data_IF_937446600542
#
_entry.id   IF_937446600542
#
_cell.length_a   1.000
_cell.length_b   1.000
_cell.length_c   1.000
_cell.angle_alpha   90.00
_cell.angle_beta   90.00
_cell.angle_gamma   90.00
#
_symmetry.space_group_name_H-M   'P 1'
#
loop_
_entity.id
_entity.type
_entity.pdbx_description
1 polymer ?
#
# COMPACT_ATOMS: atom_id res chain seq x y z
N UNK A 1 1.89 2.57 28.47
CA UNK A 1 1.69 1.65 28.17
C UNK A 1 0.39 1.87 26.84
N UNK A 2 -0.34 2.97 27.18
CA UNK A 2 -1.57 2.86 26.22
C UNK A 2 -0.86 3.34 24.93
N UNK A 3 0.16 4.11 24.79
CA UNK A 3 0.39 4.29 23.32
C UNK A 3 0.84 3.51 22.61
N UNK A 4 1.72 2.68 23.59
CA UNK A 4 2.21 1.35 22.54
C UNK A 4 1.28 0.87 21.95
N UNK A 5 0.28 0.56 23.17
CA UNK A 5 -1.48 -0.67 22.76
C UNK A 5 -2.08 0.50 21.50
N UNK A 6 -1.96 1.56 21.26
CA UNK A 6 -2.44 2.04 20.24
C UNK A 6 -1.34 1.82 18.66
N UNK A 7 -0.41 2.04 18.79
CA UNK A 7 1.02 1.80 17.95
C UNK A 7 0.37 0.31 17.27
N UNK A 8 0.29 -0.68 18.24
CA UNK A 8 0.01 -1.86 17.95
C UNK A 8 -1.10 -2.13 17.21
N UNK A 9 -2.35 -1.38 17.74
CA UNK A 9 -3.81 -1.72 17.00
C UNK A 9 -3.83 -1.48 15.67
N UNK A 10 -2.97 -0.09 15.41
CA UNK A 10 -3.26 0.70 13.87
C UNK A 10 -2.19 -0.34 12.92
N UNK A 11 -1.06 -0.83 13.09
CA UNK A 11 -0.52 -1.49 12.66
C UNK A 11 -1.26 -2.91 12.71
N UNK A 12 -1.79 -3.65 13.37
CA UNK A 12 -2.57 -4.96 13.19
C UNK A 12 -3.63 -4.65 12.64
N UNK A 13 -4.20 -3.21 12.19
CA UNK A 13 -5.39 -2.83 11.28
C UNK A 13 -4.86 -2.58 9.45
N UNK A 14 -3.63 -1.86 9.83
CA UNK A 14 -2.83 -2.02 8.71
C UNK A 14 -2.52 -3.55 8.02
N UNK A 15 -2.37 -4.32 8.66
CA UNK A 15 -1.95 -5.70 8.22
C UNK A 15 -2.79 -5.99 8.12
N UNK A 16 -4.36 -6.21 8.18
CA UNK A 16 -5.56 -6.54 7.73
C UNK A 16 -5.76 -6.34 6.62
N UNK A 17 -5.70 -5.24 6.97
CA UNK A 17 -6.38 -3.98 5.22
C UNK A 17 -5.51 -4.58 4.19
N UNK A 18 -3.91 -4.75 4.37
CA UNK A 18 -2.81 -5.21 3.25
C UNK A 18 -2.94 -6.90 2.42
N UNK A 19 -3.50 -7.99 3.86
CA UNK A 19 -3.48 -9.05 3.47
C UNK A 19 -4.37 -9.24 3.37
N UNK A 20 -5.90 -9.05 3.26
CA UNK A 20 -7.08 -8.52 3.04
C UNK A 20 -7.03 -8.18 1.75
N UNK A 21 -6.72 -7.30 1.24
CA UNK A 21 -6.61 -6.65 0.08
C UNK A 21 -5.97 -7.35 -0.67
N UNK A 22 -4.86 -7.70 -0.29
CA UNK A 22 -3.93 -8.77 -1.24
C UNK A 22 -4.37 -10.28 -1.53
N UNK A 23 -5.78 -11.12 -0.71
CA UNK A 23 -6.14 -11.90 -1.12
C UNK A 23 -6.97 -12.07 -2.11
N UNK A 24 -8.39 -10.27 -1.68
CA UNK A 24 -8.89 -10.10 -2.56
C UNK A 24 -8.89 -9.41 -3.60
N UNK A 25 -6.81 -8.95 -4.06
CA UNK A 25 -6.48 -9.18 -5.35
C UNK A 25 -5.96 -9.95 -6.30
N UNK A 26 -6.13 -11.30 -5.51
CA UNK A 26 -5.30 -12.57 -6.12
C UNK A 26 -7.07 -13.30 -6.61
N UNK A 27 -8.31 -13.14 -5.79
CA UNK A 27 -9.51 -13.59 -6.31
C UNK A 27 -9.80 -12.71 -7.32
N UNK A 28 -9.88 -11.65 -7.46
CA UNK A 28 -10.00 -10.46 -8.39
C UNK A 28 -9.14 -10.47 -9.39
N UNK A 29 -8.13 -11.22 -9.69
CA UNK A 29 -7.40 -11.05 -10.45
C UNK A 29 -7.61 -10.28 -11.97
N UNK A 30 -8.55 -10.81 -12.38
CA UNK A 30 -9.10 -10.16 -13.56
C UNK A 30 -9.58 -9.00 -13.84
N UNK A 31 -10.24 -8.68 -12.88
CA UNK A 31 -10.75 -7.17 -12.42
C UNK A 31 -9.56 -5.95 -12.44
N UNK A 32 -8.71 -6.73 -11.28
CA UNK A 32 -7.43 -5.80 -11.01
C UNK A 32 -6.45 -5.35 -12.41
N UNK A 33 -6.39 -6.84 -13.16
CA UNK A 33 -5.71 -6.84 -14.64
C UNK A 33 -5.89 -5.45 -15.32
N UNK A 34 -7.17 -6.05 -15.18
CA UNK A 34 -7.86 -5.00 -16.63
C UNK A 34 -7.89 -3.60 -15.74
N UNK A 35 -7.95 -3.11 -14.63
CA UNK A 35 -8.37 -1.85 -14.47
C UNK A 35 -6.42 -1.13 -14.24
N UNK A 36 -5.57 -1.93 -13.82
CA UNK A 36 -4.16 -1.54 -14.47
C UNK A 36 -4.02 -1.51 -16.05
N UNK A 37 -4.29 -2.44 -16.86
CA UNK A 37 -3.91 -2.23 -18.32
C UNK A 37 -4.73 -1.07 -19.01
N UNK A 38 -5.91 -0.36 -18.12
CA UNK A 38 -6.80 0.60 -18.36
C UNK A 38 -6.38 1.84 -18.46
N UNK A 39 -5.51 1.97 -17.01
CA UNK A 39 -4.63 2.93 -16.71
C UNK A 39 -3.46 3.14 -17.83
N UNK A 40 -2.57 1.94 -17.77
CA UNK A 40 -1.41 2.16 -18.22
C UNK A 40 -1.69 2.10 -20.38
N UNK A 41 -2.52 1.50 -20.77
CA UNK A 41 -3.01 2.30 -21.80
C UNK A 41 -2.67 3.12 -22.29
N UNK A 42 -3.73 3.89 -21.67
CA UNK A 42 -4.10 5.31 -21.57
C UNK A 42 -5.51 5.86 -22.72
N UNK A 43 -5.81 4.30 -23.17
CA UNK A 43 -6.95 4.44 -24.31
C UNK A 43 -8.30 4.93 -24.15
N UNK A 44 -8.47 5.05 -22.47
CA UNK A 44 -9.94 5.70 -22.30
C UNK A 44 -9.55 7.48 -22.50
N UNK A 45 -8.37 7.74 -22.53
CA UNK A 45 -8.75 9.36 -23.02
C UNK A 45 -8.29 9.77 -24.12
N UNK A 46 -8.40 10.87 -24.45
CA UNK A 46 -9.40 11.62 -26.00
C UNK A 46 -8.20 11.29 -26.79
N UNK A 47 -6.82 11.07 -26.61
CA UNK A 47 -5.71 11.48 -27.48
C UNK A 47 -4.52 10.32 -27.18
N UNK A 48 -4.10 9.33 -27.81
CA UNK A 48 -3.09 8.54 -27.26
C UNK A 48 -1.99 9.40 -26.90
N UNK A 49 -1.23 9.28 -25.80
CA UNK A 49 -0.04 9.55 -25.34
C UNK A 49 0.79 9.16 -26.07
N UNK A 50 2.39 9.41 -26.33
CA UNK A 50 3.53 8.72 -26.96
C UNK A 50 3.86 7.55 -25.71
N UNK A 51 4.02 7.63 -24.74
CA UNK A 51 4.60 7.00 -23.67
C UNK A 51 3.51 5.95 -23.46
N UNK A 52 2.58 5.75 -23.56
CA UNK A 52 1.37 4.73 -23.46
C UNK A 52 1.60 3.63 -23.36
N UNK A 53 1.34 2.46 -22.72
CA UNK A 53 1.91 0.99 -22.72
C UNK A 53 0.57 -0.03 -23.10
N UNK A 54 1.16 -0.47 -24.58
CA UNK A 54 -0.09 -1.04 -24.80
C UNK A 54 -0.04 -2.55 -24.77
N UNK A 55 1.31 -2.91 -24.70
CA UNK A 55 1.63 -4.48 -24.27
C UNK A 55 1.37 -5.17 -22.95
N UNK A 56 0.73 -6.39 -22.85
CA UNK A 56 0.00 -6.39 -22.26
C UNK A 56 0.95 -6.99 -20.63
N UNK A 57 2.07 -7.31 -20.86
CA UNK A 57 2.71 -7.70 -19.97
C UNK A 57 3.34 -6.14 -18.59
N UNK A 58 3.18 -5.25 -19.37
CA UNK A 58 3.36 -4.02 -18.72
C UNK A 58 1.73 -3.82 -17.53
N UNK A 59 0.92 -4.21 -17.96
CA UNK A 59 -0.43 -4.97 -17.36
C UNK A 59 -0.09 -5.59 -15.96
N UNK A 60 0.28 -6.99 -16.54
CA UNK A 60 0.94 -8.51 -15.48
C UNK A 60 1.81 -7.70 -14.43
N UNK A 61 3.01 -6.84 -14.84
CA UNK A 61 3.84 -6.29 -14.09
C UNK A 61 3.03 -5.05 -13.18
N UNK A 62 2.65 -4.12 -13.63
CA UNK A 62 2.41 -3.50 -12.64
C UNK A 62 1.04 -3.93 -11.67
N UNK A 63 0.49 -4.93 -11.92
CA UNK A 63 -0.52 -5.57 -10.88
C UNK A 63 0.28 -6.45 -10.14
N UNK A 64 0.98 -7.26 -10.25
CA UNK A 64 2.71 -7.62 -9.56
C UNK A 64 3.17 -6.89 -8.28
N UNK A 65 3.09 -6.08 -8.70
CA UNK A 65 3.77 -4.77 -8.00
C UNK A 65 2.92 -4.35 -7.07
N UNK A 66 1.17 -4.26 -7.22
CA UNK A 66 0.37 -3.89 -6.22
C UNK A 66 0.02 -5.17 -5.47
N UNK A 67 -0.20 -6.13 -6.12
CA UNK A 67 -0.45 -7.50 -5.01
C UNK A 67 0.50 -7.77 -4.24
N UNK A 68 1.83 -7.91 -5.22
CA UNK A 68 3.45 -8.24 -4.01
C UNK A 68 3.82 -7.26 -3.02
N UNK A 69 3.77 -6.13 -3.17
CA UNK A 69 3.98 -5.02 -1.77
C UNK A 69 2.68 -4.82 -1.17
N UNK A 70 1.51 -5.13 -1.56
CA UNK A 70 0.08 -5.29 -0.63
C UNK A 70 0.52 -6.62 0.58
N UNK A 71 0.33 -7.57 0.34
CA UNK A 71 0.88 -8.65 1.00
C UNK A 71 2.35 -8.49 1.74
N UNK A 72 3.56 -8.50 1.00
CA UNK A 72 4.38 -8.42 1.96
C UNK A 72 4.39 -7.63 2.82
N UNK A 73 4.08 -6.30 2.47
CA UNK A 73 3.89 -5.01 3.65
C UNK A 73 2.65 -5.71 4.73
N UNK A 74 1.52 -6.03 4.42
CA UNK A 74 0.29 -6.53 5.33
C UNK A 74 0.86 -7.54 6.19
N UNK A 75 2.18 -8.46 5.52
CA UNK A 75 2.89 -9.35 6.44
C UNK A 75 4.00 -8.92 7.37
N UNK A 76 4.48 -7.89 6.61
CA UNK A 76 5.72 -7.40 7.59
C UNK A 76 5.11 -6.70 8.62
N UNK A 77 3.46 -6.15 8.62
CA UNK A 77 3.07 -5.16 9.51
C UNK A 77 2.78 -6.47 10.59
N UNK A 78 1.82 -7.53 10.59
CA UNK A 78 2.04 -8.54 11.46
C UNK A 78 2.42 -9.01 12.10
N UNK A 79 3.82 -9.14 11.32
CA UNK A 79 5.03 -9.40 11.80
C UNK A 79 5.42 -8.50 13.18
N UNK A 80 5.65 -7.02 12.81
CA UNK A 80 5.37 -6.09 13.38
C UNK A 80 4.47 -6.19 14.68
N UNK A 81 3.25 -6.21 14.37
CA UNK A 81 2.48 -5.88 15.82
C UNK A 81 2.61 -7.30 16.70
N UNK A 82 2.66 -8.46 15.86
CA UNK A 82 3.10 -9.77 17.03
C UNK A 82 4.26 -9.11 18.09
N UNK A 83 5.79 -8.83 17.35
CA UNK A 83 6.53 -8.83 18.03
C UNK A 83 6.55 -7.39 19.10
N UNK A 84 6.15 -6.33 18.49
CA UNK A 84 5.61 -4.87 19.74
C UNK A 84 5.21 -5.74 20.55
N UNK A 85 3.13 -6.48 20.24
CA UNK A 85 2.43 -7.15 21.31
C UNK A 85 3.73 -8.05 22.55
N UNK A 86 4.41 -8.68 21.83
CA UNK A 86 5.45 -9.44 22.88
C UNK A 86 6.37 -8.56 23.87
N UNK A 87 6.56 -7.47 23.28
CA UNK A 87 7.31 -6.34 23.71
C UNK A 87 6.56 -5.10 24.80
N UNK A 88 5.52 -5.24 24.53
CA UNK A 88 4.80 -4.20 24.84
C UNK A 88 5.16 -3.73 26.64
N UNK A 89 5.40 -4.47 27.00
CA UNK A 89 5.88 -4.46 28.74
C UNK A 89 7.77 -4.07 29.15
N UNK A 90 8.23 -4.35 27.92
CA UNK A 90 9.71 -4.36 28.08
C UNK A 90 10.36 -2.92 27.70
N UNK A 91 11.65 -2.91 28.10
CA UNK A 91 12.06 -1.58 28.06
C UNK A 91 12.30 -0.69 26.61
N UNK A 92 11.62 0.86 26.69
CA UNK A 92 11.93 1.74 25.65
C UNK A 92 12.61 1.49 24.55
N UNK A 93 13.78 0.93 24.44
CA UNK A 93 14.52 0.80 23.85
C UNK A 93 14.41 -0.69 22.76
N UNK A 94 13.91 -1.73 23.74
CA UNK A 94 13.57 -3.20 23.26
C UNK A 94 12.45 -2.80 22.03
N UNK A 95 11.41 -2.29 23.09
CA UNK A 95 9.75 -1.84 22.33
C UNK A 95 10.38 -1.14 20.79
N UNK A 96 11.30 0.03 21.16
CA UNK A 96 11.99 0.86 19.79
C UNK A 96 12.22 -0.26 18.65
N UNK A 97 12.89 -1.22 18.87
CA UNK A 97 13.28 -2.61 18.09
C UNK A 97 12.19 -3.10 17.13
N UNK A 98 11.49 -3.88 18.08
CA UNK A 98 10.51 -4.43 18.13
C UNK A 98 9.69 -3.66 17.20
N UNK A 99 9.60 -2.21 16.46
CA UNK A 99 9.06 -1.81 16.30
C UNK A 99 8.60 -1.85 14.43
N UNK A 100 10.47 -2.26 14.19
CA UNK A 100 11.16 -2.31 12.56
C UNK A 100 10.01 -2.62 11.92
N UNK A 101 9.75 -4.23 12.38
CA UNK A 101 9.04 -4.70 11.22
C UNK A 101 7.72 -3.81 10.35
N UNK A 102 7.09 -3.24 11.78
CA UNK A 102 5.64 -2.60 11.47
C UNK A 102 6.53 -1.29 10.52
N UNK A 103 7.11 -1.09 10.75
CA UNK A 103 7.87 0.51 9.45
C UNK A 103 7.96 0.31 8.49
N UNK A 104 8.77 -0.84 8.48
CA UNK A 104 8.82 -1.69 7.53
C UNK A 104 7.71 -1.78 6.16
N UNK A 105 6.63 -2.67 6.81
CA UNK A 105 5.84 -2.84 6.53
C UNK A 105 4.49 -2.20 6.16
N UNK A 106 4.56 -0.70 6.65
CA UNK A 106 3.78 0.91 6.78
C UNK A 106 4.52 1.09 5.46
N UNK A 107 5.93 1.33 5.00
CA UNK A 107 6.69 1.88 4.69
C UNK A 107 6.55 1.44 3.17
N UNK A 108 6.70 0.46 2.85
CA UNK A 108 5.87 -0.68 1.21
C UNK A 108 4.89 -0.59 1.17
N UNK A 109 3.93 -0.42 2.07
CA UNK A 109 2.48 -0.12 1.53
C UNK A 109 2.63 1.66 0.85
N UNK A 110 3.06 2.23 1.80
CA UNK A 110 2.97 3.75 1.90
C UNK A 110 3.79 3.93 0.59
N UNK A 111 4.51 3.12 0.09
CA UNK A 111 5.66 3.26 -1.11
C UNK A 111 4.90 2.72 -2.10
N UNK A 112 4.05 1.54 -2.35
CA UNK A 112 3.61 1.02 -3.14
C UNK A 112 2.26 2.11 -3.69
N UNK A 113 1.42 2.96 -2.47
CA UNK A 113 0.38 3.86 -2.84
C UNK A 113 1.10 5.28 -3.68
N UNK A 114 1.82 5.81 -2.97
CA UNK A 114 2.44 6.71 -3.36
C UNK A 114 3.13 7.21 -4.54
N UNK A 115 3.92 5.62 -4.96
CA UNK A 115 4.81 5.92 -6.01
C UNK A 115 4.09 5.38 -6.99
N UNK A 116 2.94 4.29 -6.62
CA UNK A 116 2.45 2.96 -7.53
C UNK A 116 0.90 4.40 -8.12
N UNK A 117 0.83 4.35 -7.20
CA UNK A 117 -0.68 5.29 -8.08
C UNK A 117 -1.25 6.49 -8.09
N UNK A 118 -0.20 7.67 -6.52
CA UNK A 118 -0.33 8.91 -6.84
C UNK A 118 0.97 9.34 -7.97
N UNK A 119 2.04 8.89 -8.20
CA UNK A 119 2.80 9.45 -9.08
C UNK A 119 2.67 8.76 -10.72
N UNK A 120 2.70 7.48 -10.26
CA UNK A 120 2.77 6.78 -11.79
C UNK A 120 1.46 6.68 -12.58
N UNK A 121 0.18 6.06 -11.54
CA UNK A 121 -1.33 5.82 -12.83
C UNK A 121 -1.89 7.15 -12.52
N UNK A 122 -1.46 8.28 -11.60
CA UNK A 122 -2.80 9.55 -11.39
C UNK A 122 -1.81 10.66 -12.64
N UNK A 123 -0.52 10.91 -11.55
CA UNK A 123 0.19 11.56 -12.88
C UNK A 123 0.85 11.47 -14.19
N UNK A 124 1.93 10.52 -14.25
CA UNK A 124 2.36 10.04 -15.46
C UNK A 124 1.41 9.00 -16.50
N UNK A 125 0.11 8.74 -16.37
CA UNK A 125 -0.76 7.54 -17.21
C UNK A 125 -2.22 8.31 -17.05
N UNK A 126 -2.23 9.68 -15.96
CA UNK A 126 -3.24 10.85 -16.44
C UNK A 126 -4.68 9.51 -15.75
N UNK A 127 -4.49 8.46 -14.87
CA UNK A 127 -6.08 7.85 -14.15
C UNK A 127 -7.09 9.24 -13.79
N UNK A 128 -6.29 10.25 -13.26
CA UNK A 128 -7.22 11.48 -12.92
C UNK A 128 -8.45 11.38 -14.24
N UNK A 129 -7.97 11.64 -15.57
CA UNK A 129 -9.16 11.69 -16.58
C UNK A 129 -9.48 10.37 -17.01
N UNK A 130 -9.44 9.24 -16.44
CA UNK A 130 -10.16 7.87 -16.81
C UNK A 130 -11.58 7.44 -15.71
N UNK A 131 -12.15 6.89 -16.35
CA UNK A 131 -12.91 6.28 -15.33
C UNK A 131 -12.43 5.83 -13.81
N UNK A 132 -10.91 5.25 -13.94
CA UNK A 132 -10.39 4.71 -12.64
C UNK A 132 -10.24 6.11 -11.54
N UNK A 133 -10.75 7.26 -11.91
CA UNK A 133 -10.45 8.25 -10.75
C UNK A 133 -10.82 8.29 -9.44
N UNK A 134 -11.99 7.25 -9.33
CA UNK A 134 -12.47 6.47 -7.64
C UNK A 134 -11.40 5.90 -7.18
N UNK A 135 -10.62 4.95 -7.78
CA UNK A 135 -9.57 4.24 -7.28
C UNK A 135 -8.17 5.01 -6.75
N UNK A 136 -8.10 6.17 -7.70
CA UNK A 136 -6.95 6.94 -7.59
C UNK A 136 -7.33 7.82 -5.87
N UNK A 137 -8.45 8.35 -5.93
CA UNK A 137 -8.58 9.10 -4.70
C UNK A 137 -8.70 8.35 -3.55
N UNK A 138 -8.88 6.86 -3.79
CA UNK A 138 -9.40 6.08 -2.76
C UNK A 138 -7.87 5.71 -2.19
N UNK A 139 -6.89 5.13 -2.99
CA UNK A 139 -5.63 5.52 -2.67
C UNK A 139 -4.64 6.31 -2.16
N UNK A 140 -5.31 7.62 -2.38
CA UNK A 140 -4.92 8.71 -1.98
C UNK A 140 -4.97 9.10 -0.52
N UNK A 141 -6.39 8.55 0.21
CA UNK A 141 -6.94 8.46 1.64
C UNK A 141 -6.13 7.61 2.36
N UNK A 142 -5.58 6.42 1.76
CA UNK A 142 -5.00 5.05 2.27
C UNK A 142 -3.75 5.27 2.13
N UNK A 143 -3.16 6.33 1.52
CA UNK A 143 -1.89 6.72 1.27
C UNK A 143 -1.72 7.23 2.96
N UNK A 144 -2.59 8.22 2.73
CA UNK A 144 -2.69 9.56 3.92
C UNK A 144 -2.37 8.81 4.98
N UNK A 145 -3.76 7.87 5.26
CA UNK A 145 -3.84 7.03 6.63
C UNK A 145 -2.73 6.22 7.02
N UNK A 146 -2.34 5.47 5.99
CA UNK A 146 -0.84 4.74 6.02
C UNK A 146 0.02 5.40 6.43
N UNK A 147 0.48 7.01 5.93
CA UNK A 147 1.66 7.87 6.24
C UNK A 147 1.51 7.96 7.60
N UNK A 148 0.11 8.27 8.09
CA UNK A 148 0.17 8.69 9.53
C UNK A 148 0.42 7.75 10.35
N UNK A 149 -0.31 6.27 10.72
CA UNK A 149 0.38 5.39 10.96
C UNK A 149 1.86 5.67 11.26
N UNK A 150 2.34 4.94 9.80
CA UNK A 150 3.85 4.92 9.82
C UNK A 150 4.73 6.70 10.65
N UNK A 151 4.11 7.84 11.01
CA UNK A 151 4.94 8.90 11.68
C UNK A 151 5.01 8.40 12.86
N UNK A 152 3.24 8.37 13.00
CA UNK A 152 3.00 7.75 14.74
C UNK A 152 3.96 6.65 15.16
N UNK A 153 4.31 5.25 14.17
CA UNK A 153 5.06 4.31 14.52
C UNK A 153 6.39 5.10 15.08
N UNK A 154 7.15 5.89 13.71
CA UNK A 154 8.13 6.73 13.77
C UNK A 154 8.70 7.26 15.11
N UNK A 155 7.50 7.61 15.58
CA UNK A 155 8.16 8.78 16.82
C UNK A 155 8.16 7.42 17.53
N UNK A 156 9.60 8.05 19.12
CA UNK A 156 9.72 7.33 20.14
C UNK A 156 8.85 7.38 20.66
N UNK A 157 8.71 5.90 21.64
CA UNK A 157 7.54 6.32 23.16
C UNK A 157 8.27 7.24 23.73
#
# INVERSE_FOLDING_TARGET
MPVRIAKIILVATVAVWGLWGGLGNLIGYASGYEQVRDVISMQSLEQPMPWALQNPIFAHLGFAFIWALKLIGGAMCALGAIRMWRCSDASADVFQTAKTWAIVGCAMIFFMMFAGFNLLASNVFMAFRSPAIGAIELSWVFAGEVGLVLLFLAMRE
#
